data_IF_435904258493
#
_entry.id   IF_435904258493
#
_cell.length_a   1.000
_cell.length_b   1.000
_cell.length_c   1.000
_cell.angle_alpha   90.00
_cell.angle_beta   90.00
_cell.angle_gamma   90.00
#
_symmetry.space_group_name_H-M   'P 1'
#
loop_
_entity.id
_entity.type
_entity.pdbx_description
1 polymer ?
#
# COMPACT_ATOMS: atom_id res chain seq x y z
N UNK A 1 -3.22 12.69 1.26
CA UNK A 1 -1.82 11.51 1.37
C UNK A 1 -1.89 10.95 -0.45
N UNK A 2 -3.09 10.09 0.05
CA UNK A 2 -3.05 9.09 -1.69
C UNK A 2 -3.51 9.82 -2.80
N UNK A 3 -3.86 11.23 -3.22
CA UNK A 3 -4.05 11.46 -4.20
C UNK A 3 -2.10 12.42 -4.62
N UNK A 4 -1.66 12.34 -4.00
CA UNK A 4 -0.31 13.04 -3.41
C UNK A 4 0.92 12.13 -4.25
N UNK A 5 0.52 10.70 -4.04
CA UNK A 5 1.48 9.66 -4.05
C UNK A 5 1.14 9.26 -5.28
N UNK A 6 -0.31 9.41 -5.84
CA UNK A 6 -0.73 8.97 -6.99
C UNK A 6 -0.14 9.88 -7.78
N UNK A 7 0.32 11.00 -7.96
CA UNK A 7 1.05 11.85 -8.71
C UNK A 7 2.20 11.92 -8.51
N UNK A 8 3.22 11.35 -7.55
CA UNK A 8 4.03 11.45 -7.23
C UNK A 8 3.96 10.01 -8.05
N UNK A 9 3.68 8.68 -8.42
CA UNK A 9 3.51 7.55 -9.07
C UNK A 9 3.92 8.26 -10.60
N UNK A 10 2.54 8.74 -11.02
CA UNK A 10 3.01 9.50 -12.49
C UNK A 10 4.77 10.04 -12.88
N UNK A 11 4.80 11.28 -11.96
CA UNK A 11 5.70 12.00 -12.20
C UNK A 11 7.03 11.28 -12.04
N UNK A 12 7.57 10.80 -10.95
CA UNK A 12 8.92 10.22 -10.26
C UNK A 12 9.23 8.73 -10.23
N UNK A 13 8.00 8.38 -10.46
CA UNK A 13 8.30 6.93 -10.13
C UNK A 13 8.79 6.41 -12.13
N UNK A 14 8.69 6.64 -12.88
CA UNK A 14 9.04 6.22 -14.24
C UNK A 14 11.16 7.46 -14.19
N UNK A 15 10.89 7.51 -13.27
CA UNK A 15 12.57 8.45 -13.26
C UNK A 15 13.90 7.88 -12.05
N UNK A 16 12.53 7.11 -11.34
CA UNK A 16 13.50 6.12 -10.60
C UNK A 16 13.16 4.78 -10.45
N UNK A 17 12.87 4.11 -11.81
CA UNK A 17 13.19 2.83 -11.98
C UNK A 17 14.15 2.64 -12.06
N UNK A 18 14.93 0.74 -11.28
CA UNK A 18 16.21 0.31 -11.18
C UNK A 18 15.82 -1.19 -11.68
N UNK A 19 16.48 -1.11 -13.03
CA UNK A 19 16.01 -2.26 -13.69
C UNK A 19 14.14 -2.47 -13.83
N UNK A 20 13.99 -3.77 -13.74
CA UNK A 20 12.23 -3.81 -13.83
C UNK A 20 11.29 -3.97 -12.18
N UNK A 21 12.29 -2.73 -11.54
CA UNK A 21 11.53 -2.90 -9.87
C UNK A 21 11.01 -1.17 -10.34
N UNK A 22 9.85 -0.62 -9.84
CA UNK A 22 9.70 0.42 -10.06
C UNK A 22 8.92 0.46 -8.28
N UNK A 23 9.62 1.65 -7.79
CA UNK A 23 8.56 2.13 -6.65
C UNK A 23 7.14 2.42 -7.28
N UNK A 24 6.00 1.88 -5.72
CA UNK A 24 4.66 2.04 -5.55
C UNK A 24 4.59 2.78 -4.56
N UNK A 25 4.71 4.29 -4.87
CA UNK A 25 4.36 5.35 -3.75
C UNK A 25 2.59 5.44 -3.03
N UNK A 26 1.74 4.78 -4.25
CA UNK A 26 0.21 4.90 -3.63
C UNK A 26 0.15 3.70 -2.69
N UNK A 27 0.55 2.75 -3.16
CA UNK A 27 0.51 1.18 -2.02
C UNK A 27 1.66 1.85 -0.87
N UNK A 28 2.83 2.29 -0.91
CA UNK A 28 3.41 2.60 0.37
C UNK A 28 2.69 3.62 0.97
N UNK A 29 2.39 4.56 0.90
CA UNK A 29 1.29 5.79 1.38
C UNK A 29 0.18 5.11 1.70
N UNK A 30 -0.43 3.74 1.58
CA UNK A 30 -1.47 3.40 1.73
C UNK A 30 -1.19 2.41 2.68
N UNK A 31 0.13 1.55 3.05
CA UNK A 31 0.28 0.49 4.16
C UNK A 31 0.73 1.69 4.92
N UNK A 32 1.13 2.45 5.33
CA UNK A 32 1.45 3.71 6.25
C UNK A 32 0.42 3.97 6.83
N UNK A 33 -0.75 4.33 6.10
CA UNK A 33 -1.88 4.78 6.36
C UNK A 33 -2.38 3.63 7.01
N UNK A 34 -2.86 2.53 6.54
CA UNK A 34 -3.53 1.07 6.91
C UNK A 34 -3.21 0.65 8.38
N UNK A 35 -1.45 1.08 8.86
CA UNK A 35 -1.23 1.07 10.32
C UNK A 35 -1.61 2.30 11.06
N UNK A 36 -1.97 3.14 10.79
CA UNK A 36 -1.98 4.36 11.58
C UNK A 36 -3.81 4.73 11.45
N UNK A 37 -4.52 3.97 10.86
CA UNK A 37 -5.95 4.34 11.19
C UNK A 37 -6.56 2.69 11.63
N UNK A 38 -7.57 3.22 11.79
CA UNK A 38 -8.87 1.69 11.86
C UNK A 38 -8.87 1.42 10.82
N UNK A 39 -9.37 -0.34 10.43
CA UNK A 39 -9.87 -0.95 9.53
C UNK A 39 -10.63 -0.66 8.48
N UNK A 40 -11.61 0.54 8.96
CA UNK A 40 -12.92 1.18 7.79
C UNK A 40 -12.00 1.92 7.18
N UNK A 41 -11.23 3.13 8.01
CA UNK A 41 -10.85 4.51 7.32
C UNK A 41 -9.26 3.65 6.77
N UNK A 42 -9.23 2.80 6.42
CA UNK A 42 -7.98 2.22 5.78
C UNK A 42 -8.65 1.76 4.27
N UNK A 43 -9.83 1.13 4.62
CA UNK A 43 -10.33 0.32 3.83
C UNK A 43 -10.65 1.52 2.79
N UNK A 44 -11.59 2.81 3.53
CA UNK A 44 -11.65 3.89 2.47
C UNK A 44 -10.74 4.30 1.51
N UNK A 45 -9.84 4.09 2.26
CA UNK A 45 -8.22 4.65 1.80
C UNK A 45 -8.23 3.83 0.49
N UNK A 46 -8.00 2.51 0.88
CA UNK A 46 -7.61 1.40 -0.29
C UNK A 46 -8.32 1.64 -1.08
N UNK A 47 -10.21 1.80 -1.11
CA UNK A 47 -11.00 2.17 -1.85
C UNK A 47 -10.69 3.18 -2.77
N UNK A 48 -10.23 3.96 -2.44
CA UNK A 48 -9.94 5.38 -3.06
C UNK A 48 -8.74 5.47 -4.01
N UNK A 49 -7.32 4.93 -3.42
CA UNK A 49 -6.36 4.16 -3.97
C UNK A 49 -6.56 2.94 -5.31
N UNK A 50 -7.96 2.12 -4.97
CA UNK A 50 -7.97 1.21 -6.37
C UNK A 50 -8.93 1.96 -7.14
N UNK A 51 -9.25 2.84 -7.14
CA UNK A 51 -9.87 3.84 -7.95
C UNK A 51 -9.30 4.57 -9.18
N UNK A 52 -8.29 5.28 -8.42
CA UNK A 52 -7.44 6.28 -8.59
C UNK A 52 -6.59 5.26 -9.68
N UNK A 53 -5.89 4.02 -9.48
CA UNK A 53 -4.69 3.76 -9.99
C UNK A 53 -5.72 2.83 -11.16
N UNK A 54 -6.85 2.28 -10.77
CA UNK A 54 -7.49 1.83 -11.63
C UNK A 54 -7.90 2.67 -13.07
N UNK A 55 -8.19 4.04 -12.39
CA UNK A 55 -8.25 4.68 -14.03
C UNK A 55 -7.14 5.35 -14.43
N UNK A 56 -6.05 5.33 -13.66
CA UNK A 56 -4.24 5.21 -14.38
C UNK A 56 -4.50 4.75 -15.48
N UNK A 57 -4.79 3.30 -15.53
CA UNK A 57 -4.47 1.76 -16.41
C UNK A 57 -5.29 1.09 -17.40
N UNK A 58 -6.33 2.13 -17.31
CA UNK A 58 -7.80 1.86 -18.07
C UNK A 58 -8.21 -0.21 -17.95
N UNK A 59 -7.56 -0.70 -16.87
CA UNK A 59 -8.10 -1.86 -16.76
C UNK A 59 -9.29 -2.06 -15.49
N UNK A 60 -9.47 -3.59 -15.59
CA UNK A 60 -10.58 -3.89 -14.94
C UNK A 60 -10.47 -3.09 -12.93
N UNK A 61 -11.56 -2.45 -13.06
CA UNK A 61 -11.86 -1.29 -12.08
C UNK A 61 -11.98 -2.24 -10.66
N UNK A 62 -12.93 -2.98 -10.87
CA UNK A 62 -13.35 -3.68 -9.65
C UNK A 62 -12.38 -4.58 -8.99
N UNK A 63 -11.63 -5.56 -9.86
CA UNK A 63 -10.10 -6.18 -9.56
C UNK A 63 -9.72 -4.99 -8.87
N UNK A 64 -9.39 -4.10 -9.12
CA UNK A 64 -8.19 -3.24 -8.52
C UNK A 64 -8.90 -2.96 -6.92
N UNK A 65 -10.06 -2.10 -7.15
CA UNK A 65 -10.79 -1.83 -5.91
C UNK A 65 -10.96 -2.70 -4.62
N UNK A 66 -11.07 -4.18 -5.54
CA UNK A 66 -11.20 -5.37 -4.15
C UNK A 66 -10.09 -5.77 -3.54
N UNK A 67 -8.90 -6.01 -4.58
CA UNK A 67 -7.51 -6.26 -3.73
C UNK A 67 -6.93 -5.40 -2.95
N UNK A 68 -7.19 -3.70 -3.73
CA UNK A 68 -6.09 -2.67 -2.15
C UNK A 68 -7.55 -2.64 -1.15
N UNK A 69 -8.55 -2.55 -1.41
CA UNK A 69 -9.73 -2.61 -0.42
C UNK A 69 -8.85 -3.94 0.44
N UNK A 70 -9.03 -4.66 0.69
CA UNK A 70 -8.96 -6.52 1.30
C UNK A 70 -7.58 -5.93 1.45
N UNK A 71 -6.52 -5.92 1.14
CA UNK A 71 -4.91 -5.53 0.97
C UNK A 71 -4.88 -4.43 2.47
N UNK A 72 -5.48 -3.82 2.03
CA UNK A 72 -5.67 -2.35 3.12
C UNK A 72 -5.85 -2.71 4.72
N UNK A 73 -7.23 -3.17 4.81
CA UNK A 73 -8.17 -3.83 5.63
C UNK A 73 -7.60 -5.00 6.66
N UNK A 74 -6.46 -5.71 5.90
CA UNK A 74 -5.86 -7.03 6.50
C UNK A 74 -4.52 -6.26 6.92
N UNK A 75 -3.96 -5.60 6.28
CA UNK A 75 -2.90 -4.50 7.00
C UNK A 75 -3.47 -3.67 7.88
N UNK A 76 -4.34 -3.07 8.33
CA UNK A 76 -4.74 -2.37 9.32
C UNK A 76 -5.00 -3.12 10.54
N UNK A 77 -4.83 -4.71 10.72
CA UNK A 77 -4.74 -5.30 11.52
C UNK A 77 -3.44 -6.00 12.39
N UNK A 78 -2.50 -5.40 11.20
CA UNK A 78 -0.99 -5.91 11.67
C UNK A 78 -0.51 -5.39 12.82
N UNK A 79 -0.63 -4.00 13.35
CA UNK A 79 -0.63 -3.73 14.90
C UNK A 79 -1.29 -4.31 15.75
N UNK A 80 -2.41 -5.60 15.80
CA UNK A 80 -2.73 -6.19 17.02
C UNK A 80 -1.51 -7.30 16.90
N UNK A 81 -0.85 -7.26 16.10
CA UNK A 81 0.46 -8.77 16.22
C UNK A 81 1.64 -7.46 16.17
N UNK A 82 1.98 -6.84 15.82
CA UNK A 82 3.33 -5.67 15.71
C UNK A 82 2.54 -4.40 16.13
N UNK A 83 3.81 -4.49 17.65
CA UNK A 83 3.80 -2.49 18.43
C UNK A 83 3.55 -1.60 17.08
N UNK A 84 2.53 -0.75 17.29
CA UNK A 84 2.56 0.24 16.07
C UNK A 84 3.56 1.37 16.56
N UNK A 85 4.25 1.19 17.21
CA UNK A 85 5.39 2.45 18.01
C UNK A 85 6.67 2.24 16.99
N UNK A 86 7.14 0.99 17.29
CA UNK A 86 8.26 0.96 16.50
C UNK A 86 8.45 0.98 14.69
N UNK A 87 9.90 1.21 14.01
CA UNK A 87 9.54 1.94 12.50
C UNK A 87 9.44 0.61 11.89
N UNK A 88 9.84 -0.57 12.92
CA UNK A 88 9.66 -2.42 11.98
C UNK A 88 8.48 -2.22 11.37
N UNK A 89 7.31 -1.86 12.32
CA UNK A 89 6.25 -2.11 11.91
C UNK A 89 5.69 -1.48 10.23
N UNK A 90 6.35 -0.34 10.11
CA UNK A 90 6.01 -0.08 8.68
C UNK A 90 6.90 -0.48 7.45
N UNK A 91 8.20 -0.90 8.05
CA UNK A 91 8.69 -2.30 7.12
C UNK A 91 7.86 -3.53 6.99
N UNK A 92 7.11 -3.82 7.92
CA UNK A 92 6.18 -5.09 7.32
C UNK A 92 4.88 -4.44 7.06
N UNK A 93 4.23 -3.34 7.28
CA UNK A 93 2.87 -2.82 6.48
C UNK A 93 3.49 -2.85 5.04
N UNK A 94 4.87 -2.03 4.34
CA UNK A 94 5.49 -1.80 3.40
C UNK A 94 5.61 -2.94 2.89
N UNK A 95 5.73 -4.42 2.90
CA UNK A 95 5.87 -5.36 2.08
C UNK A 95 4.56 -6.37 2.60
N UNK A 96 3.68 -6.05 3.26
CA UNK A 96 2.25 -7.29 3.61
C UNK A 96 1.35 -6.27 2.75
N UNK A 97 1.15 -5.09 3.11
CA UNK A 97 0.33 -4.61 1.92
C UNK A 97 0.33 -5.13 0.15
N UNK A 98 1.65 -4.23 -0.31
CA UNK A 98 1.70 -4.87 -1.58
C UNK A 98 1.80 -6.23 -2.14
N UNK A 99 2.30 -7.20 -1.63
CA UNK A 99 2.27 -8.74 -1.32
C UNK A 99 0.68 -9.14 -1.86
N UNK A 100 -0.26 -8.98 -0.65
CA UNK A 100 -1.55 -8.78 -0.37
C UNK A 100 -2.34 -8.47 -1.86
N UNK A 101 -2.14 -6.96 -1.97
CA UNK A 101 -2.71 -6.07 -3.03
C UNK A 101 -2.56 -7.59 -4.58
N UNK A 102 -1.41 -7.57 -4.74
CA UNK A 102 -0.85 -8.08 -5.90
C UNK A 102 -1.44 -9.41 -6.17
N UNK A 103 -1.48 -9.78 -4.79
CA UNK A 103 -1.62 -11.83 -4.64
C UNK A 103 -3.61 -11.97 -4.82
N UNK A 104 -3.93 -10.45 -4.10
CA UNK A 104 -5.59 -10.57 -4.65
C UNK A 104 -5.97 -10.40 -6.20
N UNK A 105 -4.85 -9.13 -6.21
CA UNK A 105 -5.64 -9.01 -7.79
C UNK A 105 -5.27 -10.34 -9.10
N UNK A 106 -3.99 -11.12 -8.65
CA UNK A 106 -3.79 -11.75 -9.93
C UNK A 106 -5.20 -13.35 -9.31
N UNK A 107 -5.23 -13.24 -7.84
CA UNK A 107 -6.45 -14.21 -7.80
C UNK A 107 -8.11 -13.45 -8.72
N UNK A 108 -7.95 -12.58 -8.29
CA UNK A 108 -9.52 -11.98 -9.61
C UNK A 108 -9.22 -11.23 -10.54
N UNK A 109 -7.91 -11.68 -11.44
CA UNK A 109 -7.53 -11.59 -12.98
C UNK A 109 -6.35 -12.47 -12.86
N UNK A 110 -6.06 -13.59 -13.53
CA UNK A 110 -5.22 -14.31 -13.69
C UNK A 110 -4.46 -14.33 -15.05
N UNK A 111 -4.45 -13.08 -15.61
CA UNK A 111 -3.46 -12.81 -16.93
C UNK A 111 -2.27 -12.75 -16.83
N UNK A 112 -1.96 -13.09 -15.94
CA UNK A 112 -0.42 -12.71 -15.88
C UNK A 112 0.49 -13.78 -15.17
N UNK A 113 0.82 -14.28 -15.95
CA UNK A 113 1.82 -16.00 -16.09
C UNK A 113 3.25 -15.57 -16.10
N UNK A 114 3.86 -14.40 -16.42
CA UNK A 114 4.91 -14.20 -16.18
C UNK A 114 6.24 -14.28 -14.87
N UNK A 115 7.01 -14.87 -15.36
CA UNK A 115 8.17 -14.57 -13.82
C UNK A 115 8.81 -13.36 -13.56
N UNK A 116 8.59 -12.59 -14.91
CA UNK A 116 8.60 -10.98 -14.75
C UNK A 116 8.08 -9.91 -14.50
N UNK A 117 6.80 -10.54 -14.51
CA UNK A 117 5.99 -9.50 -13.05
C UNK A 117 6.12 -9.57 -11.89
N UNK A 118 6.26 -11.17 -11.37
CA UNK A 118 6.80 -11.67 -9.56
C UNK A 118 8.25 -10.65 -9.47
N UNK A 119 8.76 -11.04 -10.57
CA UNK A 119 10.38 -10.42 -9.85
C UNK A 119 10.21 -8.41 -10.08
N UNK A 120 9.48 -7.81 -11.11
CA UNK A 120 8.77 -6.42 -10.90
C UNK A 120 8.28 -6.03 -9.38
N UNK A 121 7.41 -7.54 -9.12
CA UNK A 121 6.63 -7.22 -7.58
C UNK A 121 7.54 -6.99 -6.43
N UNK A 122 7.97 -7.99 -6.79
CA UNK A 122 9.19 -8.64 -5.10
C UNK A 122 10.20 -6.93 -5.50
N UNK A 123 10.51 -6.67 -6.49
CA UNK A 123 11.63 -5.25 -7.08
C UNK A 123 10.50 -4.07 -5.93
N UNK A 124 9.18 -4.56 -6.42
CA UNK A 124 8.93 -3.01 -6.18
C UNK A 124 8.89 -3.43 -4.45
N UNK A 125 8.54 -4.20 -3.91
CA UNK A 125 8.15 -4.43 -2.16
C UNK A 125 9.46 -4.11 -1.52
N UNK A 126 10.63 -4.64 -1.99
CA UNK A 126 12.00 -4.19 -1.64
C UNK A 126 12.37 -2.59 -1.55
N UNK A 127 12.29 -1.99 -3.28
CA UNK A 127 12.02 -0.87 -3.15
C UNK A 127 11.20 0.06 -2.25
N UNK A 128 9.95 -0.57 -1.76
CA UNK A 128 9.13 0.08 -1.04
C UNK A 128 9.43 0.16 0.72
N UNK A 129 10.09 -0.98 0.95
CA UNK A 129 10.72 -1.73 2.43
C UNK A 129 11.74 -0.60 2.28
N UNK A 130 12.60 -0.08 1.56
CA UNK A 130 13.79 0.93 1.91
C UNK A 130 13.27 2.17 2.14
N UNK A 131 12.10 2.92 1.19
CA UNK A 131 11.10 4.12 1.42
C UNK A 131 10.54 3.87 2.04
N UNK A 132 10.01 2.71 3.19
CA UNK A 132 9.43 2.99 4.20
C UNK A 132 9.23 3.85 5.18
N UNK A 133 10.74 4.04 5.61
CA UNK A 133 11.42 4.64 7.19
C UNK A 133 10.98 6.21 6.70
N UNK A 134 11.33 6.69 5.45
CA UNK A 134 11.18 8.44 5.64
C UNK A 134 9.64 8.40 5.25
N UNK A 135 9.02 7.27 4.89
CA UNK A 135 7.69 7.80 4.24
C UNK A 135 6.78 7.63 5.48
N UNK A 136 7.07 6.66 6.53
CA UNK A 136 6.33 6.42 7.50
C UNK A 136 6.64 7.62 8.63
N UNK A 137 7.73 8.12 8.51
CA UNK A 137 8.52 9.44 9.19
C UNK A 137 7.36 10.79 8.51
N UNK A 138 7.22 10.60 7.70
CA UNK A 138 6.78 12.10 7.00
C UNK A 138 4.96 11.75 7.49
N UNK A 139 4.56 10.34 7.21
CA UNK A 139 2.74 9.95 7.38
C UNK A 139 3.19 10.34 8.62
N UNK A 140 3.43 10.01 9.92
CA UNK A 140 3.41 10.42 11.30
C UNK A 140 3.68 11.79 11.50
N UNK A 141 4.50 12.34 11.05
CA UNK A 141 3.94 13.74 11.27
C UNK A 141 2.94 14.53 10.63
N UNK A 142 2.18 14.23 9.85
CA UNK A 142 0.67 14.89 9.30
C UNK A 142 -0.07 14.08 10.28
N UNK A 143 -0.14 12.63 10.56
CA UNK A 143 -0.97 12.05 11.18
C UNK A 143 -0.91 11.32 12.58
N UNK A 144 -0.83 11.70 13.87
CA UNK A 144 -0.59 10.88 14.74
C UNK A 144 -1.17 10.06 14.94
N UNK A 145 -0.59 9.13 15.41
CA UNK A 145 -1.28 7.33 15.34
C UNK A 145 -2.14 7.63 16.34
N UNK A 146 -3.48 6.97 15.77
CA UNK A 146 -4.72 7.01 16.57
C UNK A 146 -4.43 6.03 17.89
N UNK A 147 -5.18 7.04 18.91
CA UNK A 147 -4.86 6.17 20.63
C UNK A 147 -5.71 4.88 20.44
N UNK A 148 -5.14 3.82 20.99
CA UNK A 148 -5.26 2.08 20.80
C UNK A 148 -6.74 1.89 21.30
N UNK A 149 -7.54 3.42 21.85
CA UNK A 149 -8.74 3.51 22.35
C UNK A 149 -9.55 3.56 20.99
N UNK A 150 -9.85 4.13 19.99
CA UNK A 150 -10.02 4.69 18.67
C UNK A 150 -9.92 3.82 17.83
N UNK A 151 -8.72 2.67 17.65
CA UNK A 151 -8.97 1.91 17.00
C UNK A 151 -10.00 0.47 16.88
N UNK A 152 -10.67 0.51 17.81
CA UNK A 152 -11.81 -0.29 18.34
C UNK A 152 -12.62 0.26 18.48
N UNK A 153 -13.09 1.48 19.08
CA UNK A 153 -14.04 2.15 18.78
C UNK A 153 -15.16 2.34 17.73
N UNK A 154 -15.55 1.17 17.33
CA UNK A 154 -16.32 1.27 15.76
C UNK A 154 -17.78 0.85 16.07
#
# INVERSE_FOLDING_TARGET
MVVLAAVAQGVWAPRLQIGVALPDFPLLVLACLALLTNPNTAAWAGFLTGLLHASMLEQTVGSFIVSRVLAATLTAYLPLVVSNRHWLSALLAAAVLPLLSHTFYYLAAPNFGSSTYWQAVLGSIVYNMVLAIPAYWLVRRIMPPASEDDLWNN
#
